data_IF_862909785103
#
_entry.id   IF_862909785103
#
_cell.length_a   1.000
_cell.length_b   1.000
_cell.length_c   1.000
_cell.angle_alpha   90.00
_cell.angle_beta   90.00
_cell.angle_gamma   90.00
#
_symmetry.space_group_name_H-M   'P 1'
#
loop_
_entity.id
_entity.type
_entity.pdbx_description
1 polymer ?
#
# COMPACT_ATOMS: atom_id res chain seq x y z
N UNK A 1 -8.53 13.21 -3.52
CA UNK A 1 -8.24 12.58 -2.00
C UNK A 1 -8.33 11.03 -2.71
N UNK A 2 -7.65 10.23 -1.67
CA UNK A 2 -7.32 8.71 -1.77
C UNK A 2 -7.38 8.49 -0.09
N UNK A 3 -8.20 7.90 0.08
CA UNK A 3 -8.86 6.99 1.28
C UNK A 3 -8.54 5.31 1.30
N UNK A 4 -8.16 4.63 2.09
CA UNK A 4 -8.88 2.94 2.16
C UNK A 4 -8.60 2.94 3.46
N UNK A 5 -10.11 2.30 3.19
CA UNK A 5 -11.08 1.47 4.28
C UNK A 5 -10.22 0.83 5.39
N UNK A 6 -8.81 0.08 4.64
CA UNK A 6 -8.24 -0.66 5.60
C UNK A 6 -7.02 -0.22 5.14
N UNK A 7 -6.22 -0.15 6.03
CA UNK A 7 -4.48 0.16 6.09
C UNK A 7 -3.88 -0.75 7.24
N UNK A 8 -2.65 -1.43 7.08
CA UNK A 8 -1.77 -2.51 7.58
C UNK A 8 -0.85 -2.36 7.24
N UNK A 9 0.76 -2.05 8.29
CA UNK A 9 2.04 -2.40 8.36
C UNK A 9 1.77 -3.60 8.76
N UNK A 10 2.70 -4.73 8.10
CA UNK A 10 3.41 -5.82 8.54
C UNK A 10 4.57 -5.46 9.46
N UNK A 11 4.93 -6.92 10.84
CA UNK A 11 6.33 -6.44 11.57
C UNK A 11 7.23 -6.06 10.63
N UNK A 12 8.22 -5.98 11.21
CA UNK A 12 9.76 -5.47 10.55
C UNK A 12 10.44 -7.28 10.12
N UNK A 13 9.82 -8.33 10.91
CA UNK A 13 9.87 -9.02 10.54
C UNK A 13 9.83 -9.87 8.90
N UNK A 14 8.57 -9.43 8.79
CA UNK A 14 8.28 -8.97 7.16
C UNK A 14 8.03 -7.58 6.32
N UNK A 15 9.39 -7.29 6.59
CA UNK A 15 9.84 -5.90 6.19
C UNK A 15 8.70 -4.75 5.91
N UNK A 16 7.95 -4.55 7.02
CA UNK A 16 7.02 -3.23 7.21
C UNK A 16 5.89 -3.63 5.88
N UNK A 17 5.76 -4.97 5.05
CA UNK A 17 4.78 -4.82 4.16
C UNK A 17 3.31 -3.94 4.30
N UNK A 18 3.33 -3.41 3.05
CA UNK A 18 2.26 -2.59 3.27
C UNK A 18 0.76 -3.65 2.87
N UNK A 19 -0.22 -3.60 3.39
CA UNK A 19 -1.91 -4.22 3.03
C UNK A 19 -2.48 -2.99 3.08
N UNK A 20 -3.67 -2.77 1.95
CA UNK A 20 -4.49 -2.00 1.71
C UNK A 20 -5.56 -2.10 0.89
N UNK A 21 -7.14 -1.84 1.19
CA UNK A 21 -8.64 -2.33 0.88
C UNK A 21 -9.34 -1.06 0.62
N UNK A 22 -10.33 -1.20 0.03
CA UNK A 22 -11.21 -0.32 0.06
C UNK A 22 -11.16 1.35 -0.39
N UNK A 23 -10.43 1.53 -1.63
CA UNK A 23 -10.02 2.47 -2.16
C UNK A 23 -11.74 3.24 -2.24
N UNK A 24 -11.41 4.76 -1.60
CA UNK A 24 -12.40 5.81 -2.12
C UNK A 24 -11.78 7.17 -2.06
N UNK A 25 -12.02 7.71 -3.38
CA UNK A 25 -12.00 9.16 -3.69
C UNK A 25 -11.59 9.45 -5.63
N UNK A 26 -11.16 10.42 -5.55
CA UNK A 26 -10.41 11.21 -7.09
C UNK A 26 -9.50 11.66 -7.39
N UNK A 27 -8.35 10.89 -6.35
CA UNK A 27 -7.64 11.09 -7.23
C UNK A 27 -6.80 10.02 -7.93
N UNK A 28 -7.47 8.78 -7.75
CA UNK A 28 -6.83 7.75 -8.41
C UNK A 28 -6.36 6.08 -7.65
N UNK A 29 -6.48 5.42 -7.81
CA UNK A 29 -6.33 4.39 -6.51
C UNK A 29 -4.94 3.79 -7.23
N UNK A 30 -3.77 4.69 -7.12
CA UNK A 30 -2.39 4.46 -7.42
C UNK A 30 -1.88 3.17 -6.93
N UNK A 31 -2.48 3.10 -5.48
CA UNK A 31 -1.74 1.91 -4.58
C UNK A 31 -1.60 0.87 -4.99
N UNK A 32 -3.32 0.23 -5.30
CA UNK A 32 -3.36 -1.14 -5.90
C UNK A 32 -3.61 -1.16 -7.44
N UNK A 33 -2.46 -0.61 -7.97
CA UNK A 33 -2.41 -0.68 -9.56
C UNK A 33 -1.75 -2.02 -9.85
N UNK A 34 -2.46 -2.66 -10.92
CA UNK A 34 -1.69 -4.20 -10.98
C UNK A 34 0.05 -4.50 -11.44
N UNK A 35 0.59 -2.90 -12.14
CA UNK A 35 1.93 -3.12 -12.53
C UNK A 35 2.51 -2.14 -11.84
N UNK A 36 2.34 -1.44 -11.02
CA UNK A 36 3.31 0.02 -10.53
C UNK A 36 2.27 0.12 -9.11
N UNK A 37 1.48 -0.78 -9.02
CA UNK A 37 0.92 -0.77 -7.05
C UNK A 37 2.30 -0.76 -6.05
N UNK A 38 1.59 -0.27 -5.04
CA UNK A 38 2.79 -0.64 -3.55
C UNK A 38 1.76 -1.53 -2.73
N UNK A 39 0.33 -1.87 -2.86
CA UNK A 39 -0.18 -2.82 -2.19
C UNK A 39 0.52 -4.47 -2.49
N UNK A 40 0.80 -4.94 -0.99
CA UNK A 40 1.46 -6.31 -0.67
C UNK A 40 3.00 -5.86 -1.14
N UNK A 41 3.45 -4.87 -1.09
CA UNK A 41 4.85 -4.33 -1.29
C UNK A 41 5.39 -4.33 0.08
N UNK A 42 6.83 -4.91 -0.12
CA UNK A 42 7.45 -4.16 1.45
C UNK A 42 8.03 -3.16 0.94
N UNK A 43 8.80 -2.97 2.19
CA UNK A 43 9.29 -1.21 2.32
C UNK A 43 11.06 -1.18 2.13
N UNK A 44 11.23 -0.06 1.83
CA UNK A 44 12.67 -0.33 1.19
C UNK A 44 13.23 1.21 1.67
N UNK A 45 15.19 1.10 2.39
CA UNK A 45 15.48 2.11 1.81
C UNK A 45 16.64 2.12 1.41
N UNK A 46 17.58 2.93 1.62
CA UNK A 46 18.58 3.11 0.20
C UNK A 46 19.62 1.78 0.29
N UNK A 47 19.88 1.46 1.59
CA UNK A 47 20.66 0.86 2.19
C UNK A 47 22.03 -0.17 0.90
#
# INVERSE_FOLDING_TARGET
YAQYSHFKIYSEGEYYKLEIDGYEGNAGDSLNDPWYGSNNSPFSTYN
#
